data_IF_904463336885
#
_entry.id   IF_904463336885
#
_cell.length_a   1.000
_cell.length_b   1.000
_cell.length_c   1.000
_cell.angle_alpha   90.00
_cell.angle_beta   90.00
_cell.angle_gamma   90.00
#
_symmetry.space_group_name_H-M   'P 1'
#
loop_
_entity.id
_entity.type
_entity.pdbx_description
1 polymer ?
#
# COMPACT_ATOMS: atom_id res chain seq x y z
N UNK A 1 -0.44 -66.05 3.51
CA UNK A 1 0.89 -66.67 4.84
C UNK A 1 -0.30 -68.12 4.94
N UNK A 2 -0.47 -68.62 4.57
CA UNK A 2 -1.21 -70.03 5.33
C UNK A 2 -0.13 -70.98 5.88
N UNK A 3 0.96 -71.57 5.12
CA UNK A 3 1.76 -72.26 5.33
C UNK A 3 2.65 -71.99 6.90
N UNK A 4 3.09 -70.98 6.56
CA UNK A 4 4.07 -70.99 8.01
C UNK A 4 2.96 -69.73 9.07
N UNK A 5 1.99 -69.61 9.71
CA UNK A 5 1.28 -68.59 10.24
C UNK A 5 2.33 -68.36 11.50
N UNK A 6 3.08 -68.69 12.20
CA UNK A 6 3.85 -68.77 13.05
C UNK A 6 4.98 -67.51 12.96
N UNK A 7 5.22 -67.37 11.40
CA UNK A 7 6.24 -66.18 11.45
C UNK A 7 6.41 -65.04 11.81
N UNK A 8 7.23 -64.69 12.53
CA UNK A 8 7.54 -62.92 13.20
C UNK A 8 8.67 -62.87 12.67
N UNK A 9 8.71 -61.48 12.82
CA UNK A 9 9.94 -60.79 12.38
C UNK A 9 11.49 -61.35 12.81
N UNK A 10 11.34 -61.51 13.44
CA UNK A 10 12.43 -62.02 14.27
C UNK A 10 12.69 -63.74 13.93
N UNK A 11 11.47 -64.65 13.21
CA UNK A 11 11.82 -65.61 12.74
C UNK A 11 11.16 -66.26 11.71
N UNK A 12 11.34 -65.78 10.93
CA UNK A 12 10.79 -66.31 9.54
C UNK A 12 11.25 -67.50 8.61
N UNK A 13 10.30 -67.80 8.25
CA UNK A 13 10.52 -69.03 6.98
C UNK A 13 9.17 -69.00 6.13
N UNK A 14 9.97 -69.64 4.92
CA UNK A 14 9.10 -69.12 3.62
C UNK A 14 9.17 -70.80 2.58
N UNK A 15 8.68 -71.05 1.70
CA UNK A 15 8.76 -72.36 0.75
C UNK A 15 9.17 -71.56 -0.24
N UNK A 16 9.90 -71.98 -1.00
CA UNK A 16 10.21 -71.83 -2.19
C UNK A 16 9.35 -72.01 -3.15
N UNK A 17 9.17 -71.17 -4.44
CA UNK A 17 8.04 -71.93 -5.15
C UNK A 17 8.32 -73.30 -6.18
N UNK A 18 9.80 -73.71 -6.14
CA UNK A 18 10.18 -74.72 -6.75
C UNK A 18 11.18 -75.56 -5.93
N UNK A 19 11.37 -76.80 -6.33
CA UNK A 19 12.21 -77.56 -5.18
C UNK A 19 13.76 -77.30 -6.18
N UNK A 20 15.24 -76.56 -5.40
CA UNK A 20 15.66 -76.25 -5.64
C UNK A 20 17.22 -78.05 -5.27
N UNK A 21 17.79 -78.05 -6.56
CA UNK A 21 18.45 -79.02 -6.16
C UNK A 21 20.00 -78.22 -6.57
N UNK A 22 20.66 -78.17 -5.06
CA UNK A 22 22.10 -77.27 -4.98
C UNK A 22 23.30 -78.49 -4.99
N UNK A 23 24.01 -78.29 -5.72
CA UNK A 23 24.75 -79.36 -6.25
C UNK A 23 26.42 -78.35 -5.58
N UNK A 24 27.62 -79.17 -4.74
CA UNK A 24 28.72 -78.23 -4.45
C UNK A 24 28.14 -77.40 -3.24
N UNK A 25 29.16 -76.86 -2.51
CA UNK A 25 29.41 -75.81 -1.50
C UNK A 25 28.03 -74.67 -2.38
N UNK A 26 27.49 -74.02 -0.85
CA UNK A 26 26.62 -73.05 -0.89
C UNK A 26 26.14 -72.14 0.10
N UNK A 27 26.31 -71.37 0.02
CA UNK A 27 25.62 -69.88 0.80
C UNK A 27 24.49 -68.86 0.26
N UNK A 28 23.87 -68.94 1.19
CA UNK A 28 22.56 -68.34 1.36
C UNK A 28 22.51 -66.90 2.10
N UNK A 29 21.89 -65.51 1.57
CA UNK A 29 21.93 -64.46 2.16
C UNK A 29 21.01 -64.28 2.09
N UNK A 30 19.61 -64.23 3.21
CA UNK A 30 18.46 -62.73 2.97
C UNK A 30 18.96 -61.47 3.66
N UNK A 31 18.44 -60.38 2.77
CA UNK A 31 18.38 -59.31 2.98
C UNK A 31 16.87 -58.57 3.56
N UNK A 32 17.10 -58.25 4.49
CA UNK A 32 16.22 -57.46 5.29
C UNK A 32 15.68 -56.41 5.24
N UNK A 33 14.73 -55.78 4.32
CA UNK A 33 14.10 -54.66 4.10
C UNK A 33 13.20 -53.98 5.23
N UNK A 34 13.82 -52.87 6.08
CA UNK A 34 13.05 -52.28 6.93
C UNK A 34 12.60 -51.26 6.73
N UNK A 35 11.30 -51.07 6.66
CA UNK A 35 10.17 -50.00 6.10
C UNK A 35 9.90 -48.88 7.42
N UNK A 36 10.75 -48.12 7.67
CA UNK A 36 10.44 -47.40 8.79
C UNK A 36 8.92 -46.78 8.53
N UNK A 37 8.21 -46.36 9.84
CA UNK A 37 6.99 -46.58 9.88
C UNK A 37 6.66 -44.71 10.21
N UNK A 38 7.56 -43.82 10.29
CA UNK A 38 7.50 -42.96 10.95
C UNK A 38 8.12 -41.41 9.96
N UNK A 39 8.49 -41.83 8.72
CA UNK A 39 9.35 -40.98 8.24
C UNK A 39 7.93 -40.21 7.33
N UNK A 40 8.08 -38.78 6.86
CA UNK A 40 7.11 -38.01 5.97
C UNK A 40 8.54 -37.45 4.63
N UNK A 41 7.97 -38.12 4.18
CA UNK A 41 8.65 -37.60 2.62
C UNK A 41 8.02 -37.13 1.81
N UNK A 42 8.33 -35.78 1.68
CA UNK A 42 8.13 -35.02 0.51
C UNK A 42 8.91 -34.76 -0.86
N UNK A 43 8.06 -34.95 -1.69
CA UNK A 43 7.83 -34.84 -3.16
C UNK A 43 7.51 -33.78 -3.93
N UNK A 44 7.52 -33.84 -5.52
CA UNK A 44 7.41 -32.94 -6.02
C UNK A 44 5.52 -32.59 -6.21
N UNK A 45 4.80 -33.67 -5.85
CA UNK A 45 3.55 -33.68 -5.73
C UNK A 45 2.55 -33.18 -4.46
N UNK A 46 3.67 -33.04 -3.22
CA UNK A 46 2.80 -32.91 -1.87
C UNK A 46 3.50 -31.57 -1.04
N UNK A 47 4.91 -30.74 -1.74
CA UNK A 47 5.52 -29.58 -1.13
C UNK A 47 5.13 -28.50 -1.28
N UNK A 48 3.90 -28.43 -1.92
CA UNK A 48 3.06 -27.12 -1.70
C UNK A 48 2.42 -26.15 -1.13
N UNK A 49 2.23 -25.17 -0.96
CA UNK A 49 1.69 -24.24 -0.80
C UNK A 49 1.43 -22.82 -0.72
N UNK A 50 0.39 -22.30 -1.05
CA UNK A 50 -0.34 -20.78 -1.04
C UNK A 50 -0.42 -19.71 0.20
N UNK A 51 0.00 -19.00 0.50
CA UNK A 51 0.05 -17.67 1.43
C UNK A 51 -0.78 -16.93 0.51
N UNK A 52 -1.92 -16.01 0.97
CA UNK A 52 -2.84 -14.95 0.38
C UNK A 52 -2.55 -14.10 1.60
N UNK A 53 -2.40 -13.06 1.89
CA UNK A 53 -2.39 -11.63 3.07
C UNK A 53 -2.94 -10.61 2.52
N UNK A 54 -3.74 -10.37 2.71
CA UNK A 54 -4.67 -8.95 2.84
C UNK A 54 -4.55 -8.21 4.30
N UNK A 55 -3.64 -7.07 3.73
CA UNK A 55 -3.54 -6.20 4.76
C UNK A 55 -4.28 -4.56 4.45
N UNK A 56 -4.93 -4.17 4.85
CA UNK A 56 -5.49 -3.05 4.85
C UNK A 56 -4.24 -2.17 5.59
N UNK A 57 -3.97 -1.31 4.39
CA UNK A 57 -3.19 0.01 4.56
C UNK A 57 -3.80 1.29 4.43
N UNK A 58 -3.54 2.42 4.91
CA UNK A 58 -4.15 3.65 5.26
C UNK A 58 -3.12 4.09 4.32
N UNK A 59 -3.48 4.32 3.07
CA UNK A 59 -2.84 5.67 1.84
C UNK A 59 -3.25 6.90 1.93
N UNK A 60 -2.19 7.84 2.24
CA UNK A 60 -2.86 8.88 1.85
C UNK A 60 -2.69 9.39 0.25
N UNK A 61 -4.32 9.97 0.64
CA UNK A 61 -4.67 10.32 -1.40
C UNK A 61 -4.78 11.97 -0.96
N UNK A 62 -4.16 12.65 -2.23
CA UNK A 62 -4.13 14.29 -2.02
C UNK A 62 -5.15 14.88 -3.05
N UNK A 63 -6.32 14.16 -3.21
CA UNK A 63 -7.01 14.52 -4.04
C UNK A 63 -8.61 13.49 -3.65
N UNK A 64 -9.72 14.59 -2.73
CA UNK A 64 -10.81 13.58 -2.68
C UNK A 64 -12.00 13.80 -3.76
N UNK A 65 -12.36 12.62 -4.04
CA UNK A 65 -13.20 12.03 -5.08
C UNK A 65 -14.78 12.97 -4.61
N UNK A 66 -15.91 13.45 -5.05
CA UNK A 66 -17.38 13.80 -4.79
C UNK A 66 -18.11 12.88 -5.90
N UNK A 67 -18.64 11.97 -5.95
CA UNK A 67 -19.21 11.60 -6.78
C UNK A 67 -20.97 12.68 -6.97
N UNK A 68 -21.31 13.27 -7.89
CA UNK A 68 -22.29 13.77 -7.76
C UNK A 68 -23.26 12.89 -8.84
N UNK A 69 -24.10 12.44 -8.51
CA UNK A 69 -25.93 11.44 -8.97
C UNK A 69 -26.61 12.53 -8.85
N UNK A 70 -27.37 12.55 -9.87
CA UNK A 70 -28.82 13.36 -9.79
C UNK A 70 -29.61 12.56 -10.88
N UNK A 71 -31.36 12.84 -10.50
CA UNK A 71 -32.09 12.72 -11.35
C UNK A 71 -33.16 13.83 -11.33
N UNK A 72 -33.56 14.19 -12.36
CA UNK A 72 -34.12 15.29 -12.58
C UNK A 72 -35.45 14.95 -13.96
N UNK A 73 -36.85 15.67 -13.84
CA UNK A 73 -38.22 15.48 -14.52
C UNK A 73 -38.43 16.66 -14.19
N UNK A 74 -37.72 17.51 -14.83
CA UNK A 74 -38.68 18.99 -15.08
C UNK A 74 -37.98 19.35 -15.94
N UNK A 75 -38.38 20.25 -16.92
CA UNK A 75 -37.80 21.61 -17.97
C UNK A 75 -37.56 23.00 -17.47
N UNK A 76 -37.48 22.84 -16.28
CA UNK A 76 -37.11 24.71 -16.15
C UNK A 76 -35.52 24.33 -15.65
N UNK A 77 -34.51 24.73 -16.40
CA UNK A 77 -33.17 25.49 -15.91
C UNK A 77 -33.42 25.96 -14.80
N UNK A 78 -33.90 26.89 -13.99
CA UNK A 78 -33.20 27.31 -12.57
C UNK A 78 -33.71 26.54 -12.05
N UNK A 79 -34.74 26.01 -11.31
CA UNK A 79 -35.23 25.01 -10.76
C UNK A 79 -33.91 23.88 -10.68
N UNK A 80 -33.55 23.35 -12.33
CA UNK A 80 -32.51 22.53 -12.15
C UNK A 80 -31.24 22.43 -11.25
N UNK A 81 -30.70 23.79 -11.49
CA UNK A 81 -29.39 24.27 -11.30
C UNK A 81 -29.68 24.86 -9.91
N UNK A 82 -30.62 25.04 -8.96
CA UNK A 82 -30.80 25.36 -7.43
C UNK A 82 -30.59 24.00 -6.91
N UNK A 83 -31.17 22.88 -7.57
CA UNK A 83 -31.63 21.41 -7.21
C UNK A 83 -29.70 20.97 -6.89
N UNK A 84 -29.41 20.89 -8.35
CA UNK A 84 -28.31 20.63 -8.89
C UNK A 84 -27.11 21.09 -7.76
N UNK A 85 -27.06 22.54 -7.20
CA UNK A 85 -26.45 23.12 -6.21
C UNK A 85 -26.71 22.63 -4.85
N UNK A 86 -27.61 22.23 -4.57
CA UNK A 86 -28.11 21.95 -3.12
C UNK A 86 -27.37 20.10 -2.99
N UNK A 87 -27.74 19.48 -4.07
CA UNK A 87 -26.78 18.20 -3.61
C UNK A 87 -25.45 18.66 -4.15
N UNK A 88 -24.51 19.26 -4.58
CA UNK A 88 -23.14 19.52 -4.82
C UNK A 88 -23.06 20.40 -3.18
N UNK A 89 -23.25 21.02 -2.85
CA UNK A 89 -23.07 21.76 -0.91
C UNK A 89 -23.32 20.60 -0.26
N UNK A 90 -24.03 19.38 -0.61
CA UNK A 90 -24.12 18.24 0.41
C UNK A 90 -22.70 18.14 0.65
N UNK A 91 -21.78 17.91 -0.21
CA UNK A 91 -20.08 17.34 -0.57
C UNK A 91 -19.19 18.82 -0.31
N UNK A 92 -19.44 19.43 -0.64
CA UNK A 92 -18.63 20.30 -1.12
C UNK A 92 -18.85 21.92 -0.94
N UNK A 93 -19.93 22.06 -0.06
CA UNK A 93 -20.73 23.53 0.14
C UNK A 93 -20.67 24.53 -0.68
N UNK A 94 -20.29 25.73 -1.04
CA UNK A 94 -20.58 26.99 -1.84
C UNK A 94 -19.37 26.80 -2.44
N UNK A 95 -18.14 25.88 -2.46
CA UNK A 95 -17.25 26.05 -3.12
C UNK A 95 -16.87 25.54 -4.76
N UNK A 96 -18.17 25.25 -4.86
CA UNK A 96 -18.56 24.56 -6.54
C UNK A 96 -20.02 25.14 -6.90
N UNK A 97 -20.24 26.10 -7.62
CA UNK A 97 -21.96 26.42 -7.88
C UNK A 97 -22.17 27.34 -8.98
N UNK A 98 -23.23 26.36 -9.78
CA UNK A 98 -23.80 26.85 -10.99
C UNK A 98 -24.64 28.10 -10.52
N UNK A 99 -24.43 29.47 -11.19
CA UNK A 99 -25.44 29.83 -10.75
C UNK A 99 -26.35 30.43 -12.89
N UNK A 100 -27.59 30.09 -12.67
CA UNK A 100 -28.21 30.11 -13.72
C UNK A 100 -28.55 31.45 -14.15
N UNK A 101 -28.35 32.52 -15.44
CA UNK A 101 -28.80 33.94 -15.64
C UNK A 101 -29.77 33.72 -16.59
N UNK A 102 -31.49 33.61 -16.43
CA UNK A 102 -32.32 33.64 -17.14
C UNK A 102 -32.42 34.50 -18.26
N UNK A 103 -32.07 35.61 -18.37
CA UNK A 103 -31.85 37.16 -18.82
C UNK A 103 -30.81 36.71 -19.76
N UNK A 104 -29.82 35.89 -19.85
CA UNK A 104 -28.96 35.46 -20.95
C UNK A 104 -28.44 34.37 -21.43
N UNK A 105 -29.40 32.95 -20.46
CA UNK A 105 -29.64 32.29 -20.93
C UNK A 105 -28.14 31.21 -20.75
N UNK A 106 -27.22 31.78 -19.57
CA UNK A 106 -26.14 31.19 -19.40
C UNK A 106 -26.22 30.78 -18.01
N UNK A 107 -24.97 30.08 -17.66
CA UNK A 107 -24.75 29.58 -16.34
C UNK A 107 -23.48 29.81 -16.14
N UNK A 108 -23.50 30.35 -14.82
CA UNK A 108 -21.72 30.76 -14.55
C UNK A 108 -21.58 29.98 -13.38
N UNK A 109 -20.54 29.04 -14.09
CA UNK A 109 -19.78 27.70 -12.97
C UNK A 109 -18.61 28.68 -12.02
N UNK A 110 -18.69 29.20 -10.49
CA UNK A 110 -17.87 29.56 -9.56
C UNK A 110 -17.35 28.55 -8.98
N UNK A 111 -15.65 28.25 -9.10
CA UNK A 111 -15.02 27.14 -8.84
C UNK A 111 -14.19 27.92 -7.98
N UNK A 112 -14.36 27.04 -6.42
CA UNK A 112 -12.96 27.48 -5.50
C UNK A 112 -11.71 26.95 -5.86
N UNK A 113 -10.91 27.46 -4.96
CA UNK A 113 -9.61 27.01 -5.24
C UNK A 113 -9.42 25.41 -4.89
N UNK A 114 -8.50 24.74 -5.70
CA UNK A 114 -8.26 23.60 -5.16
C UNK A 114 -9.74 22.82 -5.63
N UNK A 115 -10.34 23.06 -5.86
CA UNK A 115 -11.48 22.32 -6.91
C UNK A 115 -11.82 21.90 -7.93
N UNK A 116 -12.11 20.90 -8.97
CA UNK A 116 -11.72 20.58 -9.78
C UNK A 116 -12.69 19.76 -10.57
N UNK A 117 -13.54 19.90 -11.90
CA UNK A 117 -15.10 18.75 -12.13
C UNK A 117 -14.48 18.11 -13.03
N UNK A 118 -14.39 16.96 -12.64
CA UNK A 118 -14.13 16.30 -13.87
C UNK A 118 -15.44 14.92 -14.33
N UNK A 119 -15.59 15.04 -15.66
CA UNK A 119 -16.76 14.98 -16.43
C UNK A 119 -15.74 14.00 -17.25
N UNK A 120 -16.05 12.07 -17.06
CA UNK A 120 -16.20 11.06 -18.08
C UNK A 120 -17.32 11.35 -18.99
N UNK A 121 -16.85 11.08 -20.14
CA UNK A 121 -18.07 11.31 -20.91
C UNK A 121 -19.13 10.20 -20.90
N UNK A 122 -18.32 8.53 -21.14
CA UNK A 122 -19.23 7.65 -20.72
C UNK A 122 -20.37 7.58 -19.07
N UNK A 123 -19.92 8.61 -18.28
CA UNK A 123 -20.52 8.53 -17.15
C UNK A 123 -21.48 9.79 -17.02
N UNK A 124 -21.00 10.84 -17.97
CA UNK A 124 -21.52 12.32 -17.74
C UNK A 124 -22.12 13.14 -19.13
N UNK A 125 -22.13 12.02 -20.16
CA UNK A 125 -22.46 12.67 -21.46
C UNK A 125 -23.86 13.31 -21.15
N UNK A 126 -24.56 13.37 -20.57
CA UNK A 126 -26.06 14.17 -20.39
C UNK A 126 -25.50 15.34 -19.76
N UNK A 127 -24.40 15.43 -18.91
CA UNK A 127 -23.95 16.73 -18.26
C UNK A 127 -22.93 17.09 -19.28
N UNK A 128 -22.27 16.86 -19.80
CA UNK A 128 -21.45 17.44 -21.03
C UNK A 128 -22.29 18.13 -21.96
N UNK A 129 -23.24 17.33 -22.58
CA UNK A 129 -24.44 18.01 -23.22
C UNK A 129 -25.41 19.26 -22.98
N UNK A 130 -25.13 19.47 -21.58
CA UNK A 130 -25.75 20.56 -20.77
C UNK A 130 -25.06 21.50 -20.84
N UNK A 131 -23.52 21.47 -20.78
CA UNK A 131 -22.86 22.39 -20.24
C UNK A 131 -22.35 22.74 -22.14
N UNK A 132 -22.65 22.14 -23.26
CA UNK A 132 -22.71 22.46 -24.27
C UNK A 132 -21.00 21.69 -24.56
N UNK A 133 -20.38 21.01 -24.14
CA UNK A 133 -19.19 20.38 -24.30
C UNK A 133 -18.65 18.78 -24.76
N UNK A 134 -18.13 19.26 -25.60
CA UNK A 134 -17.87 17.86 -26.76
C UNK A 134 -17.58 16.82 -26.21
N UNK A 135 -17.56 15.61 -26.83
CA UNK A 135 -17.21 14.18 -26.64
C UNK A 135 -15.81 13.76 -26.22
N UNK A 136 -15.88 14.27 -24.92
CA UNK A 136 -14.42 14.15 -24.53
C UNK A 136 -14.16 13.94 -23.24
N UNK A 137 -13.74 13.66 -22.19
CA UNK A 137 -12.95 13.72 -20.74
C UNK A 137 -12.80 15.16 -20.35
N UNK A 138 -13.48 16.14 -20.33
CA UNK A 138 -12.97 17.24 -20.14
C UNK A 138 -12.75 17.52 -18.39
N UNK A 139 -11.52 17.83 -18.19
CA UNK A 139 -10.93 18.37 -16.44
C UNK A 139 -11.43 20.32 -16.59
N UNK A 140 -12.67 20.76 -15.82
CA UNK A 140 -12.64 21.67 -15.70
C UNK A 140 -12.28 22.74 -14.15
N UNK A 141 -11.06 23.13 -14.33
CA UNK A 141 -10.33 23.87 -13.01
C UNK A 141 -10.38 25.11 -12.84
N UNK A 142 -11.23 25.93 -13.77
CA UNK A 142 -11.63 26.93 -13.56
C UNK A 142 -13.10 27.81 -13.70
N UNK A 143 -13.35 28.80 -13.19
CA UNK A 143 -14.40 29.43 -13.41
C UNK A 143 -14.99 29.66 -14.63
N UNK A 144 -16.33 29.69 -15.07
CA UNK A 144 -16.29 29.45 -16.25
C UNK A 144 -18.03 29.75 -16.76
N UNK A 145 -17.97 30.33 -17.74
CA UNK A 145 -19.54 30.63 -18.11
C UNK A 145 -20.15 29.43 -19.45
N UNK A 146 -20.87 28.78 -19.46
CA UNK A 146 -21.52 28.02 -20.64
C UNK A 146 -23.19 28.34 -20.70
N UNK A 147 -23.42 28.13 -21.77
CA UNK A 147 -24.60 28.39 -22.26
C UNK A 147 -25.41 27.01 -22.93
N UNK A 148 -26.25 26.76 -21.64
CA UNK A 148 -27.08 25.17 -22.05
C UNK A 148 -27.94 25.16 -23.17
N UNK A 149 -28.17 23.85 -23.61
CA UNK A 149 -29.28 23.60 -24.85
C UNK A 149 -30.74 23.84 -23.72
N UNK A 150 -31.96 24.27 -24.56
CA UNK A 150 -33.11 24.22 -24.13
C UNK A 150 -33.31 22.37 -23.09
N UNK A 151 -32.81 21.25 -23.92
CA UNK A 151 -33.26 20.00 -23.40
C UNK A 151 -32.02 19.53 -22.02
N UNK A 152 -32.82 19.45 -20.74
CA UNK A 152 -32.26 18.54 -19.80
C UNK A 152 -32.53 17.48 -20.00
N UNK A 153 -31.71 16.63 -19.71
CA UNK A 153 -31.36 15.14 -19.54
C UNK A 153 -32.09 14.54 -18.06
N UNK A 154 -32.79 13.28 -18.18
CA UNK A 154 -33.27 12.94 -16.45
C UNK A 154 -32.27 12.37 -15.45
N UNK A 155 -31.22 11.78 -15.99
CA UNK A 155 -29.96 11.14 -15.52
C UNK A 155 -28.54 12.44 -15.34
N UNK A 156 -27.69 12.36 -14.43
CA UNK A 156 -26.55 12.77 -14.89
C UNK A 156 -25.58 12.51 -13.70
N UNK A 157 -24.28 12.13 -14.11
CA UNK A 157 -23.65 12.01 -12.96
C UNK A 157 -22.12 12.88 -13.35
N UNK A 158 -21.22 12.80 -12.57
CA UNK A 158 -19.94 13.56 -12.21
C UNK A 158 -19.25 13.71 -11.14
N UNK A 159 -17.93 14.06 -11.26
CA UNK A 159 -17.19 13.55 -9.78
C UNK A 159 -16.41 14.81 -9.69
N UNK A 160 -16.65 15.49 -8.79
CA UNK A 160 -15.87 16.79 -8.20
C UNK A 160 -15.01 16.47 -7.46
N UNK A 161 -13.65 17.23 -8.09
CA UNK A 161 -12.22 16.36 -6.78
C UNK A 161 -11.40 17.67 -6.21
N UNK A 162 -11.63 17.64 -4.53
CA UNK A 162 -11.31 18.21 -3.71
C UNK A 162 -9.30 17.88 -3.67
N UNK A 163 -9.01 18.85 -4.36
CA UNK A 163 -6.97 18.85 -4.08
C UNK A 163 -6.58 20.04 -3.07
N UNK A 164 -7.77 19.90 -2.03
CA UNK A 164 -7.19 20.84 -0.60
C UNK A 164 -6.68 19.97 0.19
N UNK A 165 -5.68 20.32 1.10
CA UNK A 165 -5.50 19.55 2.45
C UNK A 165 -6.67 20.14 3.18
N UNK A 166 -7.06 18.95 4.02
CA UNK A 166 -8.04 18.98 5.33
C UNK A 166 -7.77 20.15 5.98
N UNK A 167 -5.83 19.94 6.60
CA UNK A 167 -5.68 21.25 7.31
C UNK A 167 -4.19 21.11 6.98
N UNK A 168 -3.81 22.52 8.06
CA UNK A 168 -2.35 22.64 7.42
C UNK A 168 -1.88 23.14 8.50
N UNK A 169 -0.55 22.37 9.37
CA UNK A 169 0.19 23.15 10.68
C UNK A 169 1.39 23.97 9.59
N UNK A 170 1.84 25.07 10.31
CA UNK A 170 2.84 25.69 9.95
C UNK A 170 4.03 25.62 11.14
N UNK A 171 5.15 25.58 10.89
CA UNK A 171 6.45 25.34 11.78
C UNK A 171 7.27 26.58 11.47
N UNK A 172 7.94 27.60 12.03
CA UNK A 172 8.56 28.46 11.47
C UNK A 172 10.15 27.71 12.63
N UNK A 173 11.00 27.24 11.47
CA UNK A 173 12.03 26.52 11.77
C UNK A 173 13.72 27.25 12.22
N UNK A 174 14.40 27.71 13.19
CA UNK A 174 15.76 28.19 13.04
C UNK A 174 16.68 27.74 12.20
N UNK A 175 17.29 28.22 11.84
CA UNK A 175 18.83 27.81 11.54
C UNK A 175 19.56 27.30 12.23
N UNK A 176 19.27 27.60 13.50
CA UNK A 176 19.86 27.67 14.72
C UNK A 176 20.27 26.67 15.37
N UNK A 177 20.72 25.49 16.18
CA UNK A 177 20.66 24.17 16.77
C UNK A 177 19.92 24.91 18.41
N UNK A 178 18.72 24.25 18.38
CA UNK A 178 17.60 24.93 19.62
C UNK A 178 18.15 24.03 21.45
N UNK A 179 19.31 23.65 21.01
CA UNK A 179 19.99 23.61 22.35
C UNK A 179 21.03 24.51 22.84
N UNK A 180 21.88 25.13 21.80
CA UNK A 180 23.01 25.99 21.68
C UNK A 180 21.99 27.41 20.50
N UNK A 181 21.67 28.35 21.19
CA UNK A 181 21.48 29.40 20.33
C UNK A 181 22.42 30.55 20.05
N UNK A 182 23.57 30.20 20.47
CA UNK A 182 24.65 31.04 19.96
C UNK A 182 25.76 30.42 19.10
N UNK A 183 25.36 29.34 18.69
CA UNK A 183 26.11 28.41 17.83
C UNK A 183 25.54 28.16 16.35
N UNK A 184 26.16 29.37 15.65
CA UNK A 184 25.98 29.91 14.33
C UNK A 184 27.01 28.69 13.58
N UNK A 185 26.17 27.80 12.88
CA UNK A 185 26.79 27.31 11.58
C UNK A 185 27.42 27.51 10.53
N UNK A 186 28.62 27.27 10.65
CA UNK A 186 29.80 27.74 9.67
C UNK A 186 29.73 26.67 8.66
N UNK A 187 29.58 25.41 8.71
CA UNK A 187 29.69 24.97 7.64
C UNK A 187 28.04 24.15 7.33
N UNK A 188 27.60 24.15 5.83
CA UNK A 188 26.65 23.37 5.29
C UNK A 188 26.52 21.82 6.47
N UNK A 189 27.45 21.60 6.57
CA UNK A 189 27.24 20.18 7.59
C UNK A 189 26.42 20.58 8.87
N UNK A 190 27.29 21.16 9.71
CA UNK A 190 26.49 21.94 10.70
C UNK A 190 25.18 22.50 10.80
N UNK A 191 24.79 23.03 9.36
CA UNK A 191 23.67 23.93 9.06
C UNK A 191 22.16 22.48 9.05
N UNK A 192 22.72 21.58 8.45
CA UNK A 192 21.76 20.68 8.28
C UNK A 192 21.99 19.79 9.00
N UNK A 193 22.64 19.19 10.33
CA UNK A 193 22.52 18.88 11.57
C UNK A 193 21.77 19.64 12.72
N UNK A 194 22.00 21.27 12.11
CA UNK A 194 20.90 21.98 13.22
C UNK A 194 19.62 21.70 12.68
N UNK A 195 19.24 22.06 11.57
CA UNK A 195 17.91 21.24 10.67
C UNK A 195 17.62 20.04 11.55
N UNK A 196 18.02 18.85 11.35
CA UNK A 196 17.79 17.69 11.74
C UNK A 196 17.24 17.58 13.31
N UNK A 197 17.85 18.58 14.00
CA UNK A 197 17.91 18.20 15.53
C UNK A 197 16.47 19.15 15.94
N UNK A 198 16.42 20.54 14.99
CA UNK A 198 15.00 21.43 15.13
C UNK A 198 13.62 20.28 14.83
N UNK A 199 14.00 19.53 13.58
CA UNK A 199 13.13 18.72 12.93
C UNK A 199 12.59 17.79 14.01
N UNK A 200 13.56 16.95 14.47
CA UNK A 200 13.50 15.94 15.40
C UNK A 200 12.67 16.49 16.72
N UNK A 201 12.80 17.46 16.89
CA UNK A 201 11.61 18.22 17.85
C UNK A 201 9.97 17.94 18.22
N UNK A 202 10.09 18.36 16.26
CA UNK A 202 8.26 18.31 15.43
C UNK A 202 8.14 17.08 15.61
N UNK A 203 9.27 16.09 16.05
CA UNK A 203 8.70 14.84 15.24
C UNK A 203 8.65 14.09 13.65
N UNK A 204 9.28 14.94 13.33
CA UNK A 204 8.92 14.82 11.65
C UNK A 204 10.17 14.01 10.74
N UNK A 205 11.29 13.34 12.16
CA UNK A 205 12.48 13.24 11.19
C UNK A 205 12.28 11.79 10.82
N UNK A 206 10.98 11.35 10.44
CA UNK A 206 10.94 9.98 9.53
C UNK A 206 10.24 10.57 8.36
N UNK A 207 10.00 12.17 7.93
CA UNK A 207 9.62 12.60 6.95
C UNK A 207 10.50 13.64 5.62
N UNK A 208 11.07 13.88 6.76
CA UNK A 208 12.25 14.99 6.51
C UNK A 208 13.51 14.68 6.60
N UNK A 209 14.12 13.97 4.98
CA UNK A 209 15.33 13.57 5.01
C UNK A 209 16.60 14.95 4.19
N UNK A 210 17.76 15.15 4.87
CA UNK A 210 18.45 16.02 4.20
C UNK A 210 19.81 15.35 4.30
N UNK A 211 20.16 15.02 3.18
CA UNK A 211 21.46 14.47 2.28
C UNK A 211 22.51 15.03 2.05
N UNK A 212 23.74 15.45 2.89
CA UNK A 212 24.87 15.79 2.07
C UNK A 212 26.01 15.60 1.99
N UNK A 213 26.33 16.10 0.60
CA UNK A 213 27.44 15.68 -0.45
C UNK A 213 28.56 16.54 -0.19
N UNK A 214 29.95 16.06 0.81
CA UNK A 214 31.05 17.12 1.21
C UNK A 214 31.73 16.99 -0.01
N UNK A 215 31.89 16.20 -1.24
CA UNK A 215 32.98 16.08 -2.01
C UNK A 215 32.33 17.09 -2.88
N UNK A 216 30.85 16.95 -3.55
CA UNK A 216 30.76 17.70 -4.82
C UNK A 216 29.21 18.70 -3.95
N UNK A 217 29.46 18.78 -2.70
CA UNK A 217 28.80 20.33 -1.94
C UNK A 217 27.27 20.15 -2.39
N UNK A 218 27.00 18.91 -2.96
CA UNK A 218 24.90 18.96 -3.24
C UNK A 218 24.74 18.66 -2.00
N UNK A 219 23.26 19.02 -1.57
CA UNK A 219 21.96 18.87 -0.77
C UNK A 219 21.19 18.26 -1.21
N UNK A 220 20.58 17.21 -1.29
CA UNK A 220 19.66 16.40 -1.35
C UNK A 220 18.42 16.81 -0.43
N UNK A 221 17.30 16.67 -0.42
CA UNK A 221 16.31 17.21 0.16
C UNK A 221 14.80 16.25 0.01
N UNK A 222 14.60 14.99 0.81
CA UNK A 222 13.32 14.11 0.47
C UNK A 222 12.51 14.53 1.71
N UNK A 223 11.43 14.62 1.08
CA UNK A 223 10.34 15.32 1.73
C UNK A 223 9.11 13.49 1.12
N UNK A 224 8.47 14.06 2.53
CA UNK A 224 7.39 12.87 2.64
C UNK A 224 6.34 13.85 1.55
N UNK A 225 5.58 13.28 0.87
CA UNK A 225 4.25 13.68 0.00
C UNK A 225 3.78 14.82 0.54
N UNK A 226 2.97 14.89 2.36
CA UNK A 226 2.43 15.63 2.78
C UNK A 226 3.19 16.60 3.25
N UNK A 227 4.46 16.82 3.27
CA UNK A 227 5.32 18.11 3.67
C UNK A 227 5.68 18.83 2.56
N UNK A 228 5.35 20.08 3.24
CA UNK A 228 6.74 21.37 2.08
C UNK A 228 7.33 21.95 3.03
N UNK A 229 8.47 22.29 2.40
CA UNK A 229 9.21 23.25 2.50
C UNK A 229 9.34 24.75 2.19
N UNK A 230 9.21 25.83 2.71
CA UNK A 230 9.02 26.70 2.08
C UNK A 230 10.45 27.99 2.34
N UNK A 231 11.68 28.26 1.54
CA UNK A 231 12.16 28.87 1.83
C UNK A 231 11.99 30.45 1.55
N UNK A 232 11.55 31.25 2.28
CA UNK A 232 11.50 32.67 1.38
C UNK A 232 12.62 33.50 2.15
N UNK A 233 12.58 34.60 0.94
CA UNK A 233 13.98 35.80 1.61
C UNK A 233 13.06 36.57 2.57
N UNK A 234 11.93 36.94 2.87
CA UNK A 234 11.16 37.25 4.39
C UNK A 234 11.99 36.74 5.62
N UNK A 235 12.19 34.98 5.36
CA UNK A 235 12.63 34.39 6.72
C UNK A 235 13.81 34.15 7.05
N UNK A 236 14.36 33.76 5.85
CA UNK A 236 15.89 33.25 5.70
C UNK A 236 16.93 34.47 4.14
N UNK A 237 17.33 35.05 4.17
CA UNK A 237 17.70 35.32 2.66
C UNK A 237 19.37 35.12 2.89
N UNK A 238 20.11 34.76 3.51
CA UNK A 238 21.38 34.32 3.84
C UNK A 238 21.03 32.62 3.67
N UNK A 239 19.84 32.05 4.28
CA UNK A 239 19.98 30.56 3.89
C UNK A 239 19.68 30.68 2.41
N UNK A 240 18.94 30.90 1.53
CA UNK A 240 18.65 31.18 0.28
C UNK A 240 19.83 31.15 -0.56
N UNK A 241 21.12 32.26 -0.10
CA UNK A 241 22.42 32.10 -0.72
C UNK A 241 22.62 31.14 -0.10
N UNK A 242 23.05 30.77 0.46
CA UNK A 242 23.62 29.69 1.29
C UNK A 242 23.40 28.07 0.52
N UNK A 243 22.31 28.21 -0.07
CA UNK A 243 21.98 26.69 -1.06
C UNK A 243 21.80 27.49 -2.32
N UNK A 244 22.20 28.72 -2.73
CA UNK A 244 22.18 28.77 -3.96
C UNK A 244 20.61 29.12 -4.57
N UNK A 245 20.07 29.48 -4.04
CA UNK A 245 18.61 29.43 -4.49
C UNK A 245 18.85 31.17 -4.52
N UNK A 246 17.81 31.65 -5.54
CA UNK A 246 17.97 32.82 -6.35
C UNK A 246 16.54 33.69 -6.13
N UNK A 247 15.28 32.95 -5.46
CA UNK A 247 14.05 33.10 -5.11
C UNK A 247 13.55 32.51 -4.38
N UNK A 248 12.27 33.00 -3.89
CA UNK A 248 11.61 32.02 -2.89
C UNK A 248 11.08 30.97 -3.54
N UNK A 249 10.99 29.50 -2.94
CA UNK A 249 10.85 28.28 -3.36
C UNK A 249 10.03 27.92 -2.23
N UNK A 250 9.21 26.72 -2.96
CA UNK A 250 8.41 25.73 -2.40
C UNK A 250 9.07 24.48 -2.69
N UNK A 251 9.42 23.72 -1.69
CA UNK A 251 10.05 22.09 -2.06
C UNK A 251 8.72 21.08 -1.69
N UNK A 252 9.19 20.24 -2.41
CA UNK A 252 8.47 19.18 -2.51
C UNK A 252 8.65 17.46 -3.16
N UNK A 253 8.41 16.96 -3.07
CA UNK A 253 9.21 15.57 -2.73
C UNK A 253 11.06 15.75 -2.99
N UNK A 254 11.02 15.12 -4.30
CA UNK A 254 12.87 14.89 -3.69
C UNK A 254 13.70 16.28 -4.64
N UNK A 255 14.27 16.90 -3.82
CA UNK A 255 14.82 18.06 -4.74
C UNK A 255 16.51 18.42 -4.16
N UNK A 256 17.10 18.74 -5.25
CA UNK A 256 19.01 18.62 -5.25
C UNK A 256 19.48 19.93 -5.64
N UNK A 257 20.12 20.76 -4.76
CA UNK A 257 21.23 21.55 -4.47
C UNK A 257 22.24 21.74 -4.30
N UNK A 258 23.08 22.82 -5.00
CA UNK A 258 24.57 22.85 -4.61
C UNK A 258 24.64 23.97 -3.79
N UNK A 259 25.54 23.76 -2.66
CA UNK A 259 25.51 24.73 -1.65
C UNK A 259 26.60 25.26 -2.00
N UNK A 260 26.62 27.02 -1.54
CA UNK A 260 27.31 27.92 -1.50
C UNK A 260 28.00 27.93 -0.19
N UNK A 261 29.43 27.57 -0.41
CA UNK A 261 29.97 27.05 1.06
C UNK A 261 30.66 28.01 1.38
N UNK A 262 30.95 29.54 0.87
CA UNK A 262 31.52 30.53 1.13
C UNK A 262 30.50 31.68 2.00
N UNK A 263 28.89 31.40 1.22
CA UNK A 263 28.25 32.31 2.17
C UNK A 263 28.24 32.46 3.59
N UNK A 264 27.91 33.00 4.92
CA UNK A 264 27.69 32.92 5.98
C UNK A 264 26.25 32.45 5.81
N UNK A 265 26.02 32.59 7.27
CA UNK A 265 24.53 32.41 7.64
C UNK A 265 24.07 33.16 9.01
N UNK A 266 23.38 33.70 9.03
CA UNK A 266 22.32 35.07 9.95
C UNK A 266 21.59 33.85 10.57
N UNK A 267 22.03 34.13 12.27
CA UNK A 267 21.20 33.33 13.30
C UNK A 267 19.80 33.86 13.29
N UNK A 268 19.37 34.72 12.65
CA UNK A 268 17.76 35.24 12.61
C UNK A 268 17.29 34.64 11.47
N UNK A 269 17.96 33.86 10.96
CA UNK A 269 17.17 33.17 9.69
C UNK A 269 16.39 32.11 10.43
N UNK A 270 15.49 31.90 9.13
CA UNK A 270 14.27 30.82 9.51
C UNK A 270 13.90 30.60 8.48
N UNK A 271 13.78 29.14 8.14
CA UNK A 271 12.35 28.42 7.34
C UNK A 271 11.38 27.67 7.93
N UNK A 272 10.37 28.12 6.72
CA UNK A 272 8.64 27.15 7.19
C UNK A 272 8.82 26.01 6.27
N UNK A 273 8.35 25.17 8.00
CA UNK A 273 7.60 23.61 6.98
C UNK A 273 6.22 23.92 7.46
N UNK A 274 5.37 23.37 6.22
CA UNK A 274 4.10 23.11 6.24
C UNK A 274 3.70 21.23 5.95
N UNK A 275 3.52 20.86 7.66
CA UNK A 275 2.58 19.91 7.18
C UNK A 275 0.98 19.89 6.99
N UNK A 276 0.83 19.26 5.33
CA UNK A 276 -0.31 18.81 5.10
C UNK A 276 -1.27 18.02 5.18
N UNK A 277 -2.55 17.50 5.96
CA UNK A 277 -3.40 16.71 6.43
C UNK A 277 -4.03 16.44 4.90
N UNK A 278 -3.91 15.33 4.30
CA UNK A 278 -4.46 15.38 3.47
C UNK A 278 -5.42 13.99 3.59
N UNK A 279 -6.10 13.48 2.72
CA UNK A 279 -7.68 12.80 2.62
C UNK A 279 -6.61 10.74 2.94
N UNK A 280 -6.94 10.32 4.62
CA UNK A 280 -6.69 8.84 4.41
C UNK A 280 -8.13 8.26 3.79
N UNK A 281 -7.31 6.76 2.92
CA UNK A 281 -8.13 5.64 2.80
C UNK A 281 -7.24 4.81 3.00
N UNK A 282 -8.34 3.70 3.83
CA UNK A 282 -8.34 2.33 3.80
C UNK A 282 -8.14 1.57 2.45
N UNK A 283 -6.90 1.25 1.77
CA UNK A 283 -6.65 0.34 0.63
C UNK A 283 -6.61 -1.00 1.42
N UNK A 284 -7.11 -2.26 0.34
CA UNK A 284 -6.82 -3.73 0.96
C UNK A 284 -5.99 -4.30 -0.02
N UNK A 285 -4.87 -4.42 0.73
CA UNK A 285 -3.57 -4.74 -0.33
C UNK A 285 -3.51 -6.48 -0.29
N UNK A 286 -3.65 -7.39 -1.50
CA UNK A 286 -3.66 -8.81 -1.80
C UNK A 286 -1.91 -8.78 -2.06
N UNK A 287 -1.55 -9.64 -0.87
CA UNK A 287 -0.19 -10.25 -1.36
C UNK A 287 -0.29 -12.10 -1.32
N UNK A 288 0.56 -12.34 -2.79
CA UNK A 288 0.43 -14.20 -2.65
C UNK A 288 1.73 -14.07 -2.53
N UNK A 289 1.68 -15.38 -1.95
CA UNK A 289 3.17 -16.26 -1.58
C UNK A 289 2.93 -17.53 -2.02
N UNK A 290 3.73 -18.10 -3.11
CA UNK A 290 3.62 -19.39 -3.71
C UNK A 290 4.80 -20.05 -2.74
N UNK A 291 4.59 -20.83 -2.25
CA UNK A 291 5.97 -21.42 -1.11
C UNK A 291 6.05 -22.91 -1.11
N UNK A 292 7.13 -23.91 -1.06
CA UNK A 292 7.42 -24.95 -1.13
C UNK A 292 8.60 -25.81 -0.01
N UNK A 293 7.55 -26.29 0.10
CA UNK A 293 8.82 -27.32 1.28
C UNK A 293 10.19 -28.23 0.61
N UNK A 294 10.88 -28.24 1.21
CA UNK A 294 12.11 -28.94 0.60
C UNK A 294 11.89 -30.44 0.37
N UNK A 295 11.93 -30.52 -0.67
CA UNK A 295 12.18 -32.06 -1.34
C UNK A 295 12.88 -33.06 -0.58
N UNK A 296 12.66 -33.88 -0.11
CA UNK A 296 13.26 -35.16 0.56
C UNK A 296 12.49 -35.71 1.83
N UNK A 297 13.43 -36.50 2.60
CA UNK A 297 12.73 -37.11 4.37
C UNK A 297 13.33 -36.27 4.99
N UNK A 298 11.96 -36.13 5.76
CA UNK A 298 11.72 -35.44 7.30
C UNK A 298 11.90 -36.76 7.92
N UNK A 299 12.42 -36.56 9.05
CA UNK A 299 12.89 -37.62 10.28
C UNK A 299 12.33 -37.66 11.60
N UNK A 300 11.46 -36.09 11.59
CA UNK A 300 10.37 -36.10 12.88
C UNK A 300 9.68 -34.99 12.24
N UNK A 301 8.18 -34.89 12.72
CA UNK A 301 6.95 -34.47 12.87
C UNK A 301 7.49 -32.97 12.99
N UNK A 302 8.65 -32.90 14.26
CA UNK A 302 8.79 -31.76 14.48
C UNK A 302 9.16 -30.59 13.08
N UNK A 303 10.43 -31.45 12.89
CA UNK A 303 10.93 -30.83 11.47
C UNK A 303 10.05 -30.38 10.44
N UNK A 304 9.33 -31.02 9.54
CA UNK A 304 8.34 -30.89 9.03
C UNK A 304 7.37 -29.85 9.35
N UNK A 305 6.40 -29.87 10.57
CA UNK A 305 6.07 -28.36 10.79
C UNK A 305 6.82 -27.38 10.89
N UNK A 306 8.17 -27.30 11.46
CA UNK A 306 8.56 -26.23 11.43
C UNK A 306 9.34 -25.52 10.20
N UNK A 307 9.42 -26.24 9.41
CA UNK A 307 8.99 -26.08 7.98
C UNK A 307 8.13 -24.89 7.53
N UNK A 308 7.08 -25.47 8.11
CA UNK A 308 5.98 -24.01 7.44
C UNK A 308 6.56 -22.47 7.78
N UNK A 309 6.00 -21.43 6.64
CA UNK A 309 6.58 -20.36 7.07
C UNK A 309 4.66 -19.62 6.96
N UNK A 310 4.52 -18.76 7.77
CA UNK A 310 3.33 -17.67 7.96
C UNK A 310 2.35 -18.53 8.62
N UNK A 311 2.00 -20.00 9.10
CA UNK A 311 1.10 -21.07 9.76
C UNK A 311 1.97 -21.45 10.96
N UNK A 312 0.97 -21.70 12.03
CA UNK A 312 1.71 -22.39 12.93
C UNK A 312 0.95 -24.04 12.89
N UNK A 313 1.53 -25.08 12.91
CA UNK A 313 1.45 -26.86 13.33
C UNK A 313 1.68 -26.67 14.18
N UNK A 314 0.65 -27.70 14.51
CA UNK A 314 0.43 -28.75 16.35
C UNK A 314 0.26 -29.61 15.93
N UNK A 315 1.41 -31.04 16.32
CA UNK A 315 0.79 -32.50 16.53
C UNK A 315 -0.44 -32.13 17.92
N UNK A 316 -1.14 -33.44 17.78
CA UNK A 316 -2.39 -33.65 18.87
C UNK A 316 -2.19 -34.86 19.45
N UNK A 317 -2.62 -35.12 20.37
CA UNK A 317 -2.46 -36.77 21.12
C UNK A 317 -2.95 -38.09 20.13
N UNK A 318 -4.13 -37.00 19.22
CA UNK A 318 -4.80 -38.13 18.23
C UNK A 318 -3.86 -38.14 17.39
N UNK A 319 -2.33 -38.12 16.98
CA UNK A 319 -1.86 -38.30 15.57
C UNK A 319 -3.02 -37.36 14.41
N UNK A 320 -2.88 -36.24 15.48
CA UNK A 320 -4.04 -35.10 14.14
C UNK A 320 -2.86 -33.85 14.25
N UNK A 321 -2.96 -33.18 12.88
CA UNK A 321 -2.26 -32.09 12.75
C UNK A 321 -2.99 -30.94 13.37
N UNK A 322 -3.08 -29.85 13.78
CA UNK A 322 -3.96 -28.86 13.79
C UNK A 322 -3.28 -27.39 13.08
N UNK A 323 -3.71 -26.84 12.86
CA UNK A 323 -3.15 -25.70 11.64
C UNK A 323 -3.81 -24.44 12.41
N UNK A 324 -2.87 -23.48 12.77
CA UNK A 324 -3.16 -22.21 13.13
C UNK A 324 -3.13 -21.01 12.04
N UNK A 325 -4.07 -20.90 11.41
CA UNK A 325 -3.84 -19.60 10.40
C UNK A 325 -4.27 -18.62 11.07
N UNK A 326 -2.68 -17.01 11.08
CA UNK A 326 -3.21 -15.67 11.74
C UNK A 326 -4.42 -15.26 10.95
N UNK A 327 -4.98 -14.20 11.81
CA UNK A 327 -5.94 -13.33 11.39
C UNK A 327 -5.25 -12.31 10.10
N UNK A 328 -6.00 -11.59 8.84
CA UNK A 328 -6.12 -11.51 7.75
C UNK A 328 -4.97 -12.46 6.90
N UNK A 329 -5.01 -13.33 7.23
CA UNK A 329 -4.35 -14.82 6.15
C UNK A 329 -4.89 -15.87 5.93
N UNK A 330 -5.04 -16.23 4.69
CA UNK A 330 -5.52 -17.31 4.05
C UNK A 330 -4.91 -18.22 3.44
N UNK A 331 -4.73 -19.76 3.82
CA UNK A 331 -3.75 -20.98 3.40
C UNK A 331 -4.75 -21.59 2.59
N UNK A 332 -3.37 -21.52 1.28
CA UNK A 332 -4.23 -22.43 0.42
C UNK A 332 -3.24 -24.05 0.32
N UNK A 333 -3.38 -25.26 0.63
CA UNK A 333 -2.69 -25.97 0.84
C UNK A 333 -2.64 -26.76 -0.93
N UNK A 334 -1.60 -27.23 -1.40
CA UNK A 334 -1.37 -27.67 -2.63
C UNK A 334 -2.61 -29.59 -2.24
N UNK A 335 -3.08 -30.08 -3.05
CA UNK A 335 -3.93 -30.96 -2.01
C UNK A 335 -3.05 -32.34 -2.15
N UNK A 336 -2.38 -32.60 -2.88
CA UNK A 336 -1.21 -33.76 -1.69
C UNK A 336 -0.77 -33.29 -0.55
N UNK A 337 -0.49 -32.25 -0.19
CA UNK A 337 0.08 -32.06 1.14
C UNK A 337 -0.87 -31.55 1.92
N UNK A 338 -2.29 -31.16 1.71
CA UNK A 338 -3.53 -31.49 2.65
C UNK A 338 -4.03 -33.24 2.47
N UNK A 339 -3.81 -33.53 1.87
CA UNK A 339 -3.87 -35.50 2.09
C UNK A 339 -2.58 -35.84 3.24
N UNK A 340 -1.84 -35.19 2.91
CA UNK A 340 -0.63 -35.44 3.66
C UNK A 340 -0.50 -35.30 5.24
N UNK A 341 -1.53 -34.25 5.23
CA UNK A 341 -1.67 -33.76 7.05
C UNK A 341 -3.19 -33.87 7.59
N UNK A 342 -3.87 -34.67 6.21
CA UNK A 342 -4.96 -35.37 7.07
C UNK A 342 -6.33 -33.92 6.91
N UNK A 343 -6.25 -33.29 5.96
CA UNK A 343 -7.20 -32.05 6.04
C UNK A 343 -8.05 -32.59 4.60
N UNK A 344 -9.19 -32.54 4.30
CA UNK A 344 -10.20 -32.66 3.24
C UNK A 344 -10.36 -31.17 2.54
N UNK A 345 -10.09 -30.06 3.75
CA UNK A 345 -9.91 -28.75 2.44
C UNK A 345 -8.96 -28.23 2.50
N UNK A 346 -8.66 -27.79 1.30
CA UNK A 346 -7.30 -27.38 0.66
C UNK A 346 -7.13 -25.77 1.13
N UNK A 347 -8.52 -24.92 1.04
CA UNK A 347 -8.83 -23.73 1.99
C UNK A 347 -8.66 -23.53 3.50
N UNK A 348 -8.13 -22.51 3.86
CA UNK A 348 -8.67 -22.28 5.27
C UNK A 348 -8.24 -20.66 5.14
N UNK A 349 -9.47 -20.18 5.92
CA UNK A 349 -9.20 -18.34 6.64
C UNK A 349 -8.20 -18.33 7.80
N UNK A 350 -8.59 -16.86 8.32
CA UNK A 350 -8.17 -17.03 9.90
C UNK A 350 -8.63 -17.84 10.86
N UNK A 351 -7.95 -18.75 11.57
CA UNK A 351 -8.75 -19.46 12.49
C UNK A 351 -7.56 -20.72 13.02
N UNK A 352 -8.28 -21.71 13.86
CA UNK A 352 -7.94 -22.79 13.89
C UNK A 352 -8.50 -23.71 13.29
N UNK A 353 -7.91 -24.94 12.60
CA UNK A 353 -7.88 -26.01 12.13
C UNK A 353 -7.47 -27.55 12.30
N UNK A 354 -8.16 -28.50 12.57
CA UNK A 354 -7.88 -29.91 13.30
C UNK A 354 -7.92 -30.76 12.25
N UNK A 355 -6.97 -31.43 11.71
CA UNK A 355 -7.20 -32.26 10.24
C UNK A 355 -7.97 -33.82 11.13
N UNK A 356 -8.22 -34.62 9.94
CA UNK A 356 -9.10 -35.76 10.92
C UNK A 356 -8.37 -37.12 10.76
#
# INVERSE_FOLDING_TARGET
MDYFPQNTQSFYRTKLSHPLLLLGDWEVALSEICIPRNWFNIGNHNNFYTILLEEERNIIQEEQPFEIKFKYETNDPEIFFKLLNRQIATHVGENVKFSFKANKREVELFLGEGYQIHLQYVKSSNFLHILSLGNHDPVINVSKTFRPPLQLSNDFSFVIMNTNPLSGVEHIIPVIPHHNKNAIPKTPKQLLEAFRENIKLLRLEHLIHFIYNDITSDVDIHLAKNIEVHLTQSLGKSLLEKLNLKKDIILKGITSFKVNRAHPIDKNDHFKIVVKEYFEKTDVFKQKHDLFLNIGMYKTEKELLDAFHFVTLTHLQNSHVAIEVPPHVKLILGQGLADLLGYSETEMTSGSYTGK
#
